data_IF_692288043104
#
_entry.id   IF_692288043104
#
_cell.length_a   1.000
_cell.length_b   1.000
_cell.length_c   1.000
_cell.angle_alpha   90.00
_cell.angle_beta   90.00
_cell.angle_gamma   90.00
#
_symmetry.space_group_name_H-M   'P 1'
#
loop_
_entity.id
_entity.type
_entity.pdbx_description
1 polymer ?
#
# COMPACT_ATOMS: atom_id res chain seq x y z
N UNK A 1 18.82 26.25 -12.06
CA UNK A 1 18.69 25.39 -11.87
C UNK A 1 19.81 24.78 -11.57
N UNK A 2 20.10 23.64 -10.70
CA UNK A 2 21.28 23.18 -10.35
C UNK A 2 22.28 21.81 -10.55
N UNK A 3 23.60 22.30 -11.25
CA UNK A 3 24.06 21.10 -12.35
C UNK A 3 24.31 19.95 -11.43
N UNK A 4 24.21 18.73 -11.61
CA UNK A 4 24.54 17.50 -10.76
C UNK A 4 25.45 17.29 -10.17
N UNK A 5 26.91 17.64 -10.71
CA UNK A 5 28.09 18.16 -10.05
C UNK A 5 28.20 19.30 -8.10
N UNK A 6 26.92 20.05 -8.62
CA UNK A 6 26.53 21.04 -7.32
C UNK A 6 26.10 20.36 -6.30
N UNK A 7 25.03 19.04 -6.69
CA UNK A 7 24.04 18.58 -6.45
C UNK A 7 25.05 17.52 -5.48
N UNK A 8 26.46 17.22 -5.70
CA UNK A 8 27.19 16.10 -5.21
C UNK A 8 28.21 16.87 -3.93
N UNK A 9 28.70 18.15 -4.20
CA UNK A 9 28.92 18.65 -3.34
C UNK A 9 28.26 19.40 -1.63
N UNK A 10 26.76 19.31 -1.96
CA UNK A 10 26.05 20.10 -0.77
C UNK A 10 25.43 18.97 0.02
N UNK A 11 26.00 17.41 -0.24
CA UNK A 11 25.58 16.45 0.53
C UNK A 11 27.09 16.08 1.40
N UNK A 12 26.87 16.53 2.66
CA UNK A 12 27.88 16.11 3.62
C UNK A 12 27.84 14.68 3.92
N UNK A 13 28.88 14.11 3.92
CA UNK A 13 28.56 12.62 4.03
C UNK A 13 28.02 12.14 5.48
N UNK A 14 26.46 12.17 4.95
CA UNK A 14 25.64 11.52 5.47
C UNK A 14 26.28 10.34 6.26
N UNK A 15 25.29 9.63 7.43
CA UNK A 15 25.91 8.59 8.13
C UNK A 15 26.53 6.72 7.20
N UNK A 16 27.74 6.71 7.20
CA UNK A 16 28.69 5.96 6.61
C UNK A 16 27.99 4.53 6.66
N UNK A 17 26.56 4.35 5.84
CA UNK A 17 26.10 3.25 5.58
C UNK A 17 27.25 2.70 4.14
N UNK A 18 28.18 1.44 4.65
CA UNK A 18 28.58 0.97 3.48
C UNK A 18 27.34 1.06 1.67
N UNK A 19 28.28 1.03 0.84
CA UNK A 19 27.60 1.29 -0.11
C UNK A 19 26.88 -0.29 -1.23
N UNK A 20 27.64 -1.43 -0.15
CA UNK A 20 27.04 -2.66 -0.38
C UNK A 20 25.73 -2.96 0.30
N UNK A 21 25.24 -2.07 1.11
CA UNK A 21 24.00 -2.32 1.81
C UNK A 21 22.79 -1.70 0.94
N UNK A 22 23.00 -1.48 0.37
CA UNK A 22 22.01 -0.47 -1.14
C UNK A 22 21.96 -1.08 -2.30
N UNK A 23 20.43 -1.26 -2.65
CA UNK A 23 20.92 -2.23 -4.13
C UNK A 23 21.16 -1.43 -5.58
N UNK A 24 21.64 -1.51 -6.22
CA UNK A 24 21.92 -1.31 -7.38
C UNK A 24 20.32 -1.59 -8.27
N UNK A 25 19.92 -0.30 -9.30
CA UNK A 25 18.72 -0.33 -9.80
C UNK A 25 19.44 -1.02 -10.92
N UNK A 26 18.04 -2.26 -12.00
CA UNK A 26 18.80 -3.12 -12.85
C UNK A 26 18.53 -2.05 -13.90
N UNK A 27 19.33 -2.29 -14.85
CA UNK A 27 19.13 -1.57 -16.22
C UNK A 27 17.81 -1.68 -16.66
N UNK A 28 16.68 -2.43 -16.37
CA UNK A 28 15.59 -2.59 -17.12
C UNK A 28 14.45 -1.73 -16.31
N UNK A 29 14.97 -1.66 -14.93
CA UNK A 29 14.02 -0.37 -14.03
C UNK A 29 14.56 0.67 -13.56
N UNK A 30 14.36 2.08 -13.82
CA UNK A 30 14.46 3.35 -13.64
C UNK A 30 13.95 3.74 -12.16
N UNK A 31 14.81 4.48 -11.93
CA UNK A 31 14.26 5.77 -10.75
C UNK A 31 12.88 6.16 -10.63
N UNK A 32 12.74 6.40 -12.04
CA UNK A 32 11.56 6.92 -12.41
C UNK A 32 10.51 5.97 -12.05
N UNK A 33 10.70 4.51 -12.69
CA UNK A 33 9.63 3.46 -12.18
C UNK A 33 9.07 3.07 -10.94
N UNK A 34 10.32 3.71 -10.16
CA UNK A 34 9.71 3.49 -8.73
C UNK A 34 8.96 4.14 -7.76
N UNK A 35 8.55 5.53 -8.83
CA UNK A 35 8.08 6.33 -8.11
C UNK A 35 6.48 6.70 -8.85
N UNK A 36 6.62 6.41 -10.30
CA UNK A 36 5.53 5.83 -10.79
C UNK A 36 3.70 5.43 -10.42
N UNK A 37 4.32 4.56 -9.67
CA UNK A 37 3.12 4.05 -8.59
C UNK A 37 2.01 4.81 -7.70
N UNK A 38 2.73 6.37 -7.94
CA UNK A 38 1.45 6.97 -6.86
C UNK A 38 2.23 7.31 -5.63
N UNK A 39 1.38 8.09 -4.82
CA UNK A 39 2.34 8.58 -3.34
C UNK A 39 2.56 7.55 -2.63
N UNK A 40 3.43 7.50 -2.16
CA UNK A 40 4.48 6.39 -1.51
C UNK A 40 4.34 7.08 -0.21
N UNK A 41 4.02 6.68 0.60
CA UNK A 41 3.40 7.67 2.43
C UNK A 41 4.35 7.09 2.81
N UNK A 42 5.82 7.13 3.19
CA UNK A 42 7.40 6.94 4.35
C UNK A 42 6.44 7.65 5.71
N UNK A 43 7.12 6.50 6.41
CA UNK A 43 7.02 7.01 8.21
C UNK A 43 8.03 7.44 8.23
N UNK A 44 7.59 8.59 9.08
CA UNK A 44 8.48 9.60 9.97
C UNK A 44 8.92 9.03 11.37
N UNK A 45 10.01 8.69 11.45
CA UNK A 45 10.63 8.19 12.83
C UNK A 45 11.76 9.70 13.65
N UNK A 46 11.63 9.88 14.56
CA UNK A 46 11.82 10.90 15.08
C UNK A 46 12.70 10.78 16.63
N UNK A 47 14.07 11.03 16.13
CA UNK A 47 14.68 11.10 17.43
C UNK A 47 14.64 11.82 18.52
N UNK A 48 15.27 11.54 20.02
CA UNK A 48 14.50 11.96 20.93
C UNK A 48 15.13 13.25 21.78
N UNK A 49 15.75 14.09 20.47
CA UNK A 49 16.31 15.55 20.75
C UNK A 49 14.83 15.90 19.92
N UNK A 50 13.78 15.06 18.89
CA UNK A 50 12.73 16.15 18.46
C UNK A 50 11.51 15.60 19.38
N UNK A 51 11.24 16.55 20.08
CA UNK A 51 10.36 17.27 20.85
C UNK A 51 8.93 17.86 20.62
N UNK A 52 9.50 18.72 19.25
CA UNK A 52 8.46 19.94 19.27
C UNK A 52 8.54 20.07 17.58
N UNK A 53 7.37 20.62 17.05
CA UNK A 53 7.02 20.53 15.54
C UNK A 53 8.56 21.93 15.40
N UNK A 54 8.52 22.74 15.68
CA UNK A 54 9.79 23.60 15.98
C UNK A 54 10.66 23.28 15.60
N UNK A 55 11.61 22.32 15.86
CA UNK A 55 12.71 21.56 15.67
C UNK A 55 13.08 20.82 14.73
N UNK A 56 11.91 19.58 14.22
CA UNK A 56 11.79 18.59 14.01
C UNK A 56 11.04 18.59 12.31
N UNK A 57 10.26 19.58 12.09
CA UNK A 57 9.59 19.87 10.84
C UNK A 57 9.89 20.89 10.08
N UNK A 58 10.15 20.91 8.62
CA UNK A 58 10.12 22.02 7.48
C UNK A 58 9.33 23.10 7.61
N UNK A 59 8.35 23.37 8.40
CA UNK A 59 7.49 24.58 8.21
C UNK A 59 7.33 24.71 10.02
N UNK A 60 7.81 24.40 11.05
CA UNK A 60 8.07 24.43 12.43
C UNK A 60 6.72 24.41 12.75
N UNK A 61 6.22 25.63 13.76
CA UNK A 61 4.61 24.64 14.53
C UNK A 61 3.02 25.68 13.55
N UNK A 62 4.11 25.74 12.45
CA UNK A 62 2.45 26.08 11.52
C UNK A 62 1.25 25.89 11.85
N UNK A 63 1.57 24.16 11.42
CA UNK A 63 0.64 23.00 11.44
C UNK A 63 -0.09 22.17 13.18
N UNK A 64 0.70 23.23 13.94
CA UNK A 64 0.14 22.49 15.31
C UNK A 64 0.46 21.23 15.50
N UNK A 65 1.43 20.42 14.49
CA UNK A 65 1.32 19.38 14.94
C UNK A 65 2.82 18.63 14.53
N UNK A 66 3.37 17.39 14.82
CA UNK A 66 4.24 16.79 14.49
C UNK A 66 3.86 15.69 13.38
N UNK A 67 3.99 15.96 11.94
CA UNK A 67 3.65 15.05 11.41
C UNK A 67 4.16 13.14 10.85
N UNK A 68 3.28 12.52 11.18
CA UNK A 68 3.52 11.14 11.39
C UNK A 68 4.61 10.38 10.03
N UNK A 69 3.49 11.03 8.80
CA UNK A 69 3.83 10.46 7.16
C UNK A 69 4.22 11.72 6.66
N UNK A 70 5.46 11.59 5.65
CA UNK A 70 5.68 11.85 4.59
C UNK A 70 4.93 11.35 3.29
N UNK A 71 4.71 12.40 2.18
CA UNK A 71 4.88 11.46 0.68
C UNK A 71 5.68 12.13 -0.30
N UNK A 72 5.86 11.24 -1.22
CA UNK A 72 6.74 11.83 -2.16
C UNK A 72 5.76 11.73 -3.63
N UNK A 73 5.22 12.98 -4.24
CA UNK A 73 4.51 11.81 -5.24
C UNK A 73 5.13 12.70 -6.90
N UNK A 74 5.39 12.09 -7.67
CA UNK A 74 6.85 12.87 -8.87
C UNK A 74 5.45 12.87 -9.63
N UNK A 75 5.84 14.55 -10.32
CA UNK A 75 6.01 15.51 -11.03
C UNK A 75 6.02 14.87 -12.36
N UNK A 76 7.77 14.75 -12.64
CA UNK A 76 8.34 14.78 -13.91
C UNK A 76 9.42 13.97 -13.08
N UNK A 77 9.14 13.33 -14.33
CA UNK A 77 10.92 12.59 -14.65
C UNK A 77 11.55 12.69 -15.83
N UNK A 78 12.60 12.79 -16.09
CA UNK A 78 13.21 12.77 -17.60
C UNK A 78 14.00 11.38 -17.36
N UNK A 79 14.11 10.68 -18.21
CA UNK A 79 15.15 9.59 -18.31
C UNK A 79 16.37 10.06 -19.23
N UNK A 80 16.35 11.01 -19.77
CA UNK A 80 18.03 11.16 -20.29
C UNK A 80 19.01 12.10 -19.32
N UNK A 81 18.04 12.43 -18.23
CA UNK A 81 19.13 13.14 -17.02
C UNK A 81 19.13 12.35 -15.62
N UNK A 82 17.88 11.74 -15.19
CA UNK A 82 17.79 10.58 -14.03
C UNK A 82 17.00 12.03 -13.12
N UNK A 83 16.67 12.73 -13.57
CA UNK A 83 16.51 14.17 -12.69
C UNK A 83 15.06 13.82 -12.72
N UNK A 84 14.70 14.11 -11.26
CA UNK A 84 13.03 13.91 -11.13
C UNK A 84 12.57 14.92 -10.14
N UNK A 85 11.33 15.46 -10.22
CA UNK A 85 10.89 16.28 -9.80
C UNK A 85 9.27 16.09 -8.56
N UNK A 86 9.47 16.63 -7.34
CA UNK A 86 8.49 15.82 -6.63
C UNK A 86 7.73 17.05 -5.80
N UNK A 87 6.53 16.58 -5.58
CA UNK A 87 5.78 17.10 -4.48
C UNK A 87 5.80 16.19 -3.31
N UNK A 88 5.88 16.94 -2.17
CA UNK A 88 6.80 16.38 -0.84
C UNK A 88 5.01 16.75 0.09
N UNK A 89 4.64 16.26 0.78
CA UNK A 89 3.72 16.45 1.57
C UNK A 89 3.59 15.64 2.91
N UNK A 90 3.28 16.45 3.49
CA UNK A 90 3.07 15.63 5.25
C UNK A 90 2.06 15.59 6.09
N UNK A 91 1.91 15.14 6.82
CA UNK A 91 0.52 14.79 7.70
C UNK A 91 0.43 14.02 8.48
N UNK A 92 -0.79 13.44 9.20
CA UNK A 92 -1.21 12.65 10.05
C UNK A 92 -1.55 11.73 10.14
N UNK A 93 -2.50 11.61 8.91
CA UNK A 93 -3.68 10.32 8.92
C UNK A 93 -2.98 9.41 7.41
N UNK A 94 -2.90 7.91 8.28
CA UNK A 94 -2.96 7.27 6.71
C UNK A 94 -3.81 7.05 5.72
N UNK A 95 -5.43 7.95 5.77
CA UNK A 95 -6.32 7.86 4.86
C UNK A 95 -5.78 9.28 4.19
N UNK A 96 -5.56 9.13 3.18
CA UNK A 96 -5.64 10.09 1.93
C UNK A 96 -6.35 9.69 0.44
N UNK A 97 -7.53 9.96 0.77
CA UNK A 97 -8.42 9.41 -0.15
C UNK A 97 -7.51 9.65 -1.85
N UNK A 98 -8.18 8.76 -2.68
CA UNK A 98 -7.24 9.09 -4.05
C UNK A 98 -7.70 10.36 -4.82
N UNK A 99 -8.93 11.06 -3.95
CA UNK A 99 -9.34 13.05 -4.84
C UNK A 99 -9.10 13.49 -3.99
N UNK A 100 -7.92 13.86 -2.94
CA UNK A 100 -7.61 14.65 -1.51
C UNK A 100 -7.04 15.32 -2.25
N UNK A 101 -7.42 17.12 -2.97
CA UNK A 101 -6.46 18.06 -3.18
C UNK A 101 -5.53 17.61 -2.23
N UNK A 102 -4.02 18.24 -2.95
CA UNK A 102 -2.52 18.81 -2.46
C UNK A 102 -2.82 19.70 -1.83
N UNK A 103 -2.37 19.71 -0.38
CA UNK A 103 -1.97 21.15 0.45
C UNK A 103 -0.87 22.07 0.12
N UNK A 104 -0.92 22.39 -0.78
CA UNK A 104 0.30 23.25 -1.28
C UNK A 104 0.98 24.23 -0.13
N UNK A 105 0.46 24.52 0.81
CA UNK A 105 0.84 25.29 1.52
C UNK A 105 1.27 24.95 3.00
N UNK A 106 1.47 23.43 2.76
CA UNK A 106 2.29 22.62 3.74
C UNK A 106 2.71 21.43 2.76
N UNK A 107 3.73 21.76 1.73
CA UNK A 107 4.14 20.96 1.02
C UNK A 107 5.63 22.04 0.15
N UNK A 108 6.60 20.67 0.06
CA UNK A 108 7.61 21.00 -0.87
C UNK A 108 7.74 20.54 -2.10
N UNK A 109 8.22 21.31 -2.94
CA UNK A 109 8.99 21.22 -3.99
C UNK A 109 10.53 20.98 -4.32
N UNK A 110 10.58 19.21 -4.95
CA UNK A 110 11.81 18.64 -4.59
C UNK A 110 12.65 19.01 -6.37
N UNK A 111 13.82 18.79 -6.48
CA UNK A 111 14.87 18.28 -7.64
C UNK A 111 15.33 17.23 -7.21
N UNK A 112 15.17 16.41 -7.47
CA UNK A 112 15.65 14.80 -7.32
C UNK A 112 16.55 14.51 -8.65
N UNK A 113 17.77 13.69 -7.89
CA UNK A 113 18.83 13.02 -9.34
C UNK A 113 19.33 11.79 -8.51
N UNK A 114 19.99 11.05 -8.97
CA UNK A 114 20.13 9.72 -8.49
C UNK A 114 21.63 9.48 -9.07
N UNK A 115 22.28 9.13 -7.87
CA UNK A 115 23.96 8.87 -7.61
C UNK A 115 24.15 7.54 -8.11
N UNK A 116 24.35 6.94 -8.98
CA UNK A 116 24.41 5.61 -9.69
C UNK A 116 25.71 5.19 -8.75
N UNK A 117 26.82 5.89 -8.37
CA UNK A 117 28.35 5.26 -7.66
C UNK A 117 27.57 5.36 -6.16
N UNK A 118 26.89 5.89 -5.47
CA UNK A 118 26.21 5.42 -4.10
C UNK A 118 25.01 4.90 -4.27
N UNK A 119 24.32 4.36 -4.79
CA UNK A 119 22.81 4.47 -4.86
C UNK A 119 21.65 4.83 -4.08
N UNK A 120 21.87 6.22 -4.13
CA UNK A 120 21.41 6.74 -3.69
C UNK A 120 20.39 7.87 -4.37
N UNK A 121 19.48 8.12 -4.02
CA UNK A 121 18.30 9.51 -4.72
C UNK A 121 18.59 10.94 -3.72
N UNK A 122 19.21 11.53 -4.14
CA UNK A 122 19.43 12.99 -3.16
C UNK A 122 18.13 14.05 -3.63
N UNK A 123 17.76 14.78 -2.56
CA UNK A 123 16.77 15.46 -3.56
C UNK A 123 16.92 16.94 -2.51
N UNK A 124 16.82 17.93 -3.40
CA UNK A 124 16.80 19.57 -3.03
C UNK A 124 15.48 19.98 -2.99
N UNK A 125 14.61 20.40 -1.64
CA UNK A 125 13.71 20.42 -1.98
C UNK A 125 13.63 21.93 -0.97
N UNK A 126 12.37 23.03 -1.93
CA UNK A 126 12.36 24.18 -1.67
C UNK A 126 10.83 24.38 -0.65
N UNK A 127 10.49 25.18 0.03
CA UNK A 127 9.34 25.82 0.31
C UNK A 127 8.18 26.47 -0.85
N UNK A 128 7.26 26.51 -0.44
CA UNK A 128 6.96 27.15 -2.05
C UNK A 128 5.81 28.14 -0.73
N UNK A 129 6.46 29.97 -1.11
CA UNK A 129 5.81 30.75 -0.45
C UNK A 129 4.41 31.53 -0.90
N UNK A 130 3.28 31.67 -0.34
CA UNK A 130 1.73 32.43 -0.78
C UNK A 130 1.25 31.75 -1.01
N UNK A 131 1.06 30.27 -1.50
CA UNK A 131 0.52 29.12 -1.75
C UNK A 131 -1.03 29.29 -1.13
N UNK A 132 -0.99 29.54 -0.60
CA UNK A 132 -2.53 29.51 0.46
C UNK A 132 -3.13 30.89 -0.35
N UNK A 133 -2.49 31.83 -0.76
CA UNK A 133 -3.19 32.83 -1.88
C UNK A 133 -3.83 33.02 -2.88
N UNK A 134 -2.78 32.57 -3.55
CA UNK A 134 -2.87 32.40 -4.94
C UNK A 134 -1.96 31.71 -5.83
N UNK A 135 -1.79 30.57 -6.99
CA UNK A 135 -1.37 30.01 -7.56
C UNK A 135 0.10 31.30 -8.30
N UNK A 136 -0.27 32.18 -8.92
CA UNK A 136 -0.04 33.21 -9.26
C UNK A 136 0.77 33.88 -8.68
N UNK A 137 0.37 34.18 -7.50
CA UNK A 137 1.49 34.95 -6.65
C UNK A 137 2.52 33.60 -5.47
N UNK A 138 2.22 32.47 -6.29
CA UNK A 138 3.17 31.24 -5.29
C UNK A 138 4.38 31.49 -6.12
N UNK A 139 5.76 31.36 -5.16
CA UNK A 139 6.62 31.22 -5.99
C UNK A 139 7.91 29.99 -4.69
N UNK A 140 8.70 29.86 -5.49
CA UNK A 140 9.70 28.54 -4.89
C UNK A 140 10.97 30.08 -4.15
N UNK A 141 10.94 29.46 -2.87
CA UNK A 141 11.41 30.30 -1.93
C UNK A 141 12.71 29.59 -1.06
N UNK A 142 12.97 29.30 0.29
CA UNK A 142 13.63 28.36 0.56
C UNK A 142 14.36 27.21 0.42
N UNK A 143 15.23 26.87 -0.64
CA UNK A 143 15.54 25.60 -0.82
C UNK A 143 17.02 24.94 -0.02
N UNK A 144 16.72 25.24 1.60
CA UNK A 144 17.64 24.38 2.60
C UNK A 144 17.58 22.96 2.97
N UNK A 145 16.12 22.46 2.19
CA UNK A 145 15.83 21.20 2.95
C UNK A 145 16.47 20.32 1.69
N UNK A 146 17.21 19.17 2.57
CA UNK A 146 17.73 17.81 1.74
C UNK A 146 16.94 17.14 2.05
N UNK A 147 16.85 15.60 1.04
CA UNK A 147 16.50 14.36 1.41
C UNK A 147 17.39 13.74 0.46
N UNK A 148 17.77 12.18 1.51
CA UNK A 148 18.32 10.94 0.55
C UNK A 148 17.82 9.90 1.19
N UNK A 149 17.33 9.42 -0.34
CA UNK A 149 16.87 7.87 0.19
C UNK A 149 17.97 6.80 -0.78
N UNK A 150 17.54 5.35 -0.22
CA UNK A 150 18.10 4.49 -0.74
C UNK A 150 17.18 3.68 -0.95
N UNK A 151 17.82 1.98 -1.32
CA UNK A 151 17.04 0.90 -1.24
C UNK A 151 17.75 0.10 -0.70
N UNK A 152 17.31 -0.93 0.51
CA UNK A 152 18.19 -1.64 1.17
C UNK A 152 18.43 -3.08 0.01
N UNK A 153 19.13 -3.52 0.22
CA UNK A 153 19.81 -4.73 -0.56
C UNK A 153 19.44 -6.23 0.36
N UNK A 154 19.60 -6.18 1.27
CA UNK A 154 19.12 -7.00 1.96
C UNK A 154 17.91 -6.64 2.79
N UNK A 155 17.06 -7.68 3.19
CA UNK A 155 15.61 -7.78 4.08
C UNK A 155 15.91 -8.49 5.11
N UNK A 156 15.17 -8.38 6.61
CA UNK A 156 15.19 -9.38 7.68
C UNK A 156 13.77 -8.79 8.08
N UNK A 157 13.17 -10.18 9.15
CA UNK A 157 12.32 -9.68 10.03
C UNK A 157 12.35 -8.24 10.98
N UNK A 158 13.66 -8.09 10.82
CA UNK A 158 13.82 -6.68 11.75
C UNK A 158 13.66 -5.75 10.89
N UNK A 159 14.51 -5.40 9.24
CA UNK A 159 14.20 -4.54 8.86
C UNK A 159 13.55 -4.91 7.59
N UNK A 160 12.03 -4.68 7.31
CA UNK A 160 11.04 -5.19 6.43
C UNK A 160 11.14 -3.80 5.45
N UNK A 161 12.09 -2.75 5.42
CA UNK A 161 12.00 -1.28 4.78
C UNK A 161 12.31 -1.65 3.49
N UNK A 162 11.56 -0.71 2.66
CA UNK A 162 12.12 -1.53 0.86
C UNK A 162 12.68 -0.37 0.61
N UNK A 163 12.55 1.25 1.46
CA UNK A 163 13.33 2.61 1.23
C UNK A 163 13.30 3.14 2.48
N UNK A 164 14.48 3.06 2.76
CA UNK A 164 15.06 4.22 3.95
C UNK A 164 15.87 5.32 3.73
N UNK A 165 15.52 6.29 4.10
CA UNK A 165 15.93 7.80 3.84
C UNK A 165 16.08 9.01 5.22
N UNK A 166 16.51 9.79 4.86
CA UNK A 166 16.62 11.23 6.07
C UNK A 166 16.30 12.59 5.53
N UNK A 167 14.95 13.41 6.30
CA UNK A 167 15.45 14.76 5.58
C UNK A 167 15.73 15.65 6.72
N UNK A 168 16.70 16.73 6.29
CA UNK A 168 16.92 17.70 7.20
C UNK A 168 17.27 19.02 6.44
N UNK A 169 17.27 19.73 7.55
CA UNK A 169 18.08 21.46 7.18
C UNK A 169 19.36 21.22 7.05
N UNK A 170 19.98 21.94 6.20
CA UNK A 170 21.60 22.47 6.31
C UNK A 170 21.37 23.92 6.58
N UNK A 171 21.02 24.45 6.91
CA UNK A 171 21.06 25.38 8.45
C UNK A 171 21.31 25.30 9.18
N UNK A 172 22.20 26.36 9.84
CA UNK A 172 22.43 26.33 11.03
C UNK A 172 21.65 26.20 12.23
N UNK A 173 21.42 26.28 13.73
CA UNK A 173 20.49 25.60 14.19
C UNK A 173 19.94 26.96 14.81
N UNK A 174 20.71 28.25 14.80
CA UNK A 174 20.14 29.51 15.42
C UNK A 174 19.25 30.21 14.07
N UNK A 175 19.50 29.69 13.15
CA UNK A 175 18.46 30.28 12.00
C UNK A 175 17.02 29.86 11.58
N UNK A 176 16.16 30.76 10.91
CA UNK A 176 15.15 30.31 10.97
C UNK A 176 14.75 29.53 9.89
N UNK A 177 13.97 28.20 10.09
CA UNK A 177 14.22 27.05 9.00
C UNK A 177 14.68 25.74 9.09
N UNK A 178 15.63 25.88 10.57
CA UNK A 178 16.33 24.63 10.71
C UNK A 178 15.58 23.91 11.28
N UNK A 179 15.44 22.67 10.59
CA UNK A 179 15.17 21.31 11.72
C UNK A 179 15.86 20.28 11.68
N UNK A 180 16.02 19.60 12.86
CA UNK A 180 16.88 18.23 12.86
C UNK A 180 16.84 17.11 11.91
N UNK A 181 17.61 16.26 11.92
CA UNK A 181 17.77 14.92 10.59
C UNK A 181 16.59 14.26 11.21
N UNK A 182 14.95 14.11 10.20
CA UNK A 182 14.22 12.85 10.64
C UNK A 182 14.61 12.25 9.52
N UNK A 183 14.50 10.70 10.00
CA UNK A 183 14.68 9.43 9.77
C UNK A 183 12.68 9.20 8.36
N UNK A 184 13.21 8.50 7.76
CA UNK A 184 11.76 7.63 7.41
C UNK A 184 12.13 6.94 6.57
N UNK A 185 10.90 6.02 6.69
CA UNK A 185 11.05 4.24 5.91
C UNK A 185 9.77 4.35 5.41
N UNK A 186 9.80 3.39 4.38
CA UNK A 186 8.93 2.80 3.67
C UNK A 186 8.86 1.21 3.00
N UNK A 187 8.05 0.12 4.14
CA UNK A 187 7.74 -1.07 4.13
C UNK A 187 6.52 -1.64 2.62
N UNK A 188 6.22 -0.81 1.85
CA UNK A 188 5.39 -0.68 1.08
C UNK A 188 5.39 -1.71 -0.17
N UNK A 189 4.60 -1.23 -1.02
CA UNK A 189 4.91 -2.95 -2.35
C UNK A 189 5.85 -2.64 -3.39
N UNK A 190 6.93 -2.43 -3.09
CA UNK A 190 7.59 -1.78 -4.12
C UNK A 190 8.41 -3.26 -4.76
N UNK A 191 8.23 -4.00 -5.54
CA UNK A 191 9.00 -4.98 -5.72
C UNK A 191 10.57 -4.71 -6.56
N UNK A 192 11.84 -5.13 -6.23
CA UNK A 192 12.99 -4.72 -6.25
C UNK A 192 13.54 -6.04 -6.82
N UNK A 193 14.15 -5.97 -8.04
CA UNK A 193 15.24 -7.10 -8.48
C UNK A 193 16.79 -7.07 -7.85
N UNK A 194 17.12 -8.29 -7.10
CA UNK A 194 17.94 -8.33 -6.85
C UNK A 194 18.02 -8.58 -4.94
N UNK A 195 16.54 -7.82 -4.54
CA UNK A 195 16.72 -7.89 -3.03
C UNK A 195 16.82 -9.19 -2.38
N UNK A 196 17.68 -9.26 -1.28
CA UNK A 196 17.47 -10.95 -1.01
C UNK A 196 16.68 -10.30 0.54
N UNK A 197 16.89 -11.93 1.28
CA UNK A 197 16.18 -12.25 2.61
C UNK A 197 17.03 -12.98 3.45
N UNK A 198 17.70 -12.18 4.42
CA UNK A 198 17.94 -13.39 5.21
C UNK A 198 17.24 -13.29 6.65
N UNK A 199 17.40 -14.76 7.12
CA UNK A 199 16.56 -15.46 7.83
C UNK A 199 17.33 -15.33 9.66
N UNK A 200 16.54 -15.01 10.63
CA UNK A 200 17.28 -14.61 11.46
C UNK A 200 16.40 -15.41 12.90
N UNK A 201 15.59 -16.16 12.63
CA UNK A 201 14.57 -16.52 14.03
C UNK A 201 14.65 -18.21 13.49
N UNK A 202 15.52 -18.54 12.55
CA UNK A 202 15.24 -20.28 12.00
C UNK A 202 15.40 -21.10 12.80
N UNK A 203 16.05 -20.57 14.03
CA UNK A 203 16.79 -21.80 15.01
C UNK A 203 15.76 -21.87 16.16
N UNK A 204 14.52 -20.65 16.00
CA UNK A 204 13.38 -20.44 17.57
C UNK A 204 12.64 -21.02 16.41
N UNK A 205 12.30 -20.84 14.94
CA UNK A 205 10.86 -21.62 14.51
C UNK A 205 11.58 -23.39 14.94
N UNK A 206 12.70 -24.01 14.55
CA UNK A 206 13.13 -25.15 14.84
C UNK A 206 12.43 -26.07 15.67
N UNK A 207 12.63 -25.07 16.94
CA UNK A 207 12.45 -25.04 18.48
C UNK A 207 10.73 -25.56 18.12
N UNK A 208 9.96 -24.06 18.42
CA UNK A 208 8.96 -23.92 18.27
C UNK A 208 7.63 -24.39 17.61
N UNK A 209 8.29 -25.04 16.21
CA UNK A 209 7.68 -25.58 15.58
C UNK A 209 7.96 -26.91 14.40
N UNK A 210 7.92 -27.90 15.47
CA UNK A 210 8.63 -28.98 15.05
C UNK A 210 7.40 -29.67 14.43
N UNK A 211 8.03 -30.05 12.87
CA UNK A 211 7.63 -30.67 11.63
C UNK A 211 7.50 -32.11 11.73
N UNK A 212 6.31 -32.50 12.02
CA UNK A 212 6.15 -33.87 11.91
C UNK A 212 6.73 -34.70 10.11
N UNK A 213 7.37 -35.57 10.29
CA UNK A 213 7.88 -35.99 8.97
C UNK A 213 6.81 -36.68 7.73
N UNK A 214 7.21 -36.28 6.90
CA UNK A 214 5.51 -36.39 5.66
C UNK A 214 5.22 -37.40 5.44
N UNK A 215 4.57 -38.00 6.59
CA UNK A 215 4.35 -39.35 5.99
C UNK A 215 3.19 -39.37 5.11
N UNK A 216 3.55 -40.00 3.79
CA UNK A 216 2.90 -40.59 2.76
C UNK A 216 1.94 -41.00 2.63
N UNK A 217 0.97 -39.51 2.93
CA UNK A 217 -1.07 -39.67 3.16
C UNK A 217 -1.19 -39.39 1.31
N UNK A 218 -2.40 -40.45 0.87
CA UNK A 218 -2.25 -40.36 -0.22
C UNK A 218 -3.58 -39.59 -0.69
N UNK A 219 -3.77 -38.12 0.10
CA UNK A 219 -5.00 -37.19 0.09
C UNK A 219 -3.90 -36.14 0.07
N UNK A 220 -3.18 -35.92 -0.87
CA UNK A 220 -2.86 -34.55 -1.14
C UNK A 220 -3.51 -33.65 -1.54
N UNK A 221 -4.23 -32.64 -0.88
CA UNK A 221 -4.60 -31.53 -1.11
C UNK A 221 -3.77 -30.58 -2.14
N UNK A 222 -4.21 -30.19 -3.22
CA UNK A 222 -3.68 -28.76 -3.83
C UNK A 222 -2.97 -27.82 -2.72
N UNK A 223 -2.26 -27.64 -2.60
CA UNK A 223 -2.04 -26.27 -1.89
C UNK A 223 -1.21 -25.17 -2.23
N UNK A 224 -1.46 -23.62 -2.27
CA UNK A 224 -0.96 -22.77 -2.98
C UNK A 224 0.53 -23.24 -2.44
N UNK A 225 1.65 -23.32 -3.81
CA UNK A 225 2.77 -23.44 -3.99
C UNK A 225 3.67 -22.28 -4.37
N UNK A 226 4.91 -21.76 -4.10
CA UNK A 226 5.70 -20.95 -3.90
C UNK A 226 5.22 -19.30 -4.31
N UNK A 227 5.65 -18.80 -5.14
CA UNK A 227 5.21 -17.46 -5.12
C UNK A 227 3.71 -16.80 -6.02
N UNK A 228 2.58 -17.44 -5.08
CA UNK A 228 1.44 -17.42 -5.97
C UNK A 228 0.95 -16.69 -5.26
N UNK A 229 -0.14 -15.88 -5.85
CA UNK A 229 -1.48 -14.39 -5.80
C UNK A 229 -1.92 -15.27 -4.58
N UNK A 230 -1.82 -16.16 -4.39
CA UNK A 230 -2.77 -17.30 -3.40
C UNK A 230 -2.73 -16.80 -2.28
N UNK A 231 -1.06 -16.43 -2.00
CA UNK A 231 -0.24 -16.73 -0.25
C UNK A 231 -0.65 -15.23 0.28
N UNK A 232 -1.39 -14.46 -0.27
CA UNK A 232 -2.00 -13.10 0.42
C UNK A 232 -3.38 -13.42 1.08
N UNK A 233 -3.42 -12.84 1.76
CA UNK A 233 -4.85 -12.72 2.84
C UNK A 233 -5.27 -11.56 3.28
N UNK A 234 -6.80 -11.23 2.89
CA UNK A 234 -7.33 -10.61 4.07
C UNK A 234 -7.53 -10.93 5.25
N UNK A 235 -7.39 -10.92 6.42
CA UNK A 235 -8.20 -11.25 7.65
C UNK A 235 -9.35 -10.81 8.09
N UNK A 236 -10.74 -11.37 7.74
CA UNK A 236 -11.71 -10.86 7.57
C UNK A 236 -11.98 -10.59 9.62
N UNK A 237 -12.02 -11.67 10.09
CA UNK A 237 -12.52 -11.50 11.25
C UNK A 237 -11.13 -12.02 12.49
N UNK A 238 -10.70 -11.13 13.23
CA UNK A 238 -9.90 -11.36 14.48
C UNK A 238 -10.03 -11.56 15.61
N UNK A 239 -10.49 -12.74 16.45
CA UNK A 239 -11.18 -13.34 17.66
C UNK A 239 -10.10 -13.14 19.07
N UNK A 240 -10.28 -12.64 19.69
CA UNK A 240 -10.11 -12.75 21.39
C UNK A 240 -10.98 -13.38 22.53
N UNK A 241 -10.44 -13.41 23.97
CA UNK A 241 -11.20 -13.89 24.25
C UNK A 241 -12.54 -12.85 24.67
N UNK A 242 -12.83 -12.12 24.63
CA UNK A 242 -14.76 -11.11 24.29
C UNK A 242 -15.09 -11.37 23.21
N UNK A 243 -14.52 -11.65 21.93
CA UNK A 243 -15.09 -11.82 20.56
C UNK A 243 -14.82 -11.38 19.71
N UNK A 244 -14.90 -10.45 18.54
CA UNK A 244 -14.03 -9.85 17.29
C UNK A 244 -13.31 -8.82 17.83
N UNK A 245 -12.05 -8.48 17.42
CA UNK A 245 -11.58 -7.42 18.01
C UNK A 245 -11.45 -6.66 16.82
N UNK A 246 -11.04 -7.04 15.85
CA UNK A 246 -10.47 -6.74 14.27
C UNK A 246 -10.99 -7.25 13.20
N UNK A 247 -9.80 -6.45 11.96
CA UNK A 247 -9.81 -6.85 10.76
C UNK A 247 -7.97 -7.19 10.52
N UNK A 248 -7.76 -7.61 8.98
CA UNK A 248 -6.22 -7.20 9.09
C UNK A 248 -5.70 -7.93 7.46
N UNK A 249 -4.24 -7.94 7.64
CA UNK A 249 -3.85 -8.59 6.51
C UNK A 249 -2.48 -9.14 6.41
N UNK A 250 -2.28 -10.14 5.64
CA UNK A 250 -0.99 -11.44 5.89
C UNK A 250 -0.75 -11.56 4.66
N UNK A 251 0.55 -10.27 4.14
CA UNK A 251 0.86 -9.87 3.43
C UNK A 251 2.61 -10.80 3.43
N UNK A 252 2.65 -11.87 2.07
CA UNK A 252 3.95 -12.83 2.54
C UNK A 252 5.16 -11.74 1.66
N UNK A 253 6.18 -11.39 2.44
CA UNK A 253 7.33 -10.61 2.40
C UNK A 253 8.90 -11.14 1.26
N UNK A 254 8.85 -12.58 1.95
CA UNK A 254 10.14 -13.62 1.12
C UNK A 254 9.65 -14.73 1.21
N UNK A 255 10.17 -15.43 -0.08
CA UNK A 255 9.86 -17.01 0.13
C UNK A 255 11.43 -17.21 -0.36
N UNK A 256 11.90 -18.61 0.25
CA UNK A 256 13.37 -18.61 -0.04
C UNK A 256 14.24 -17.00 0.35
N UNK A 257 15.33 -16.89 -0.48
CA UNK A 257 16.27 -16.09 -0.31
C UNK A 257 15.33 -14.35 -1.17
N UNK A 258 14.34 -15.02 -1.95
CA UNK A 258 13.51 -13.94 -2.68
C UNK A 258 12.87 -12.74 -2.06
N UNK A 259 12.80 -11.47 -2.53
CA UNK A 259 11.74 -11.02 -1.95
C UNK A 259 10.43 -11.54 -2.68
N UNK A 260 8.92 -11.75 -2.35
CA UNK A 260 7.79 -12.63 -2.48
C UNK A 260 7.24 -11.13 -3.94
N UNK A 261 7.24 -11.89 -5.10
CA UNK A 261 6.64 -11.07 -6.45
C UNK A 261 5.60 -11.50 -6.76
N UNK A 262 4.29 -10.90 -6.35
CA UNK A 262 2.83 -10.51 -6.59
C UNK A 262 2.63 -11.35 -7.84
N UNK A 263 3.36 -10.44 -9.12
CA UNK A 263 3.28 -10.70 -10.42
C UNK A 263 4.61 -10.68 -11.43
N UNK A 264 5.25 -12.28 -10.69
CA UNK A 264 6.75 -12.74 -11.35
C UNK A 264 6.78 -12.56 -12.39
N UNK A 265 5.57 -12.81 -13.48
CA UNK A 265 5.57 -12.70 -14.89
C UNK A 265 5.87 -11.32 -15.65
N UNK A 266 4.88 -10.32 -14.92
CA UNK A 266 4.87 -9.25 -15.62
C UNK A 266 6.68 -8.17 -15.56
N UNK A 267 8.03 -8.86 -15.12
CA UNK A 267 8.60 -7.97 -15.11
C UNK A 267 9.41 -8.91 -16.34
N UNK A 268 9.92 -7.71 -17.30
CA UNK A 268 11.10 -8.15 -17.93
C UNK A 268 12.33 -9.31 -17.57
N UNK A 269 12.26 -10.41 -18.01
CA UNK A 269 12.71 -11.94 -18.52
C UNK A 269 14.30 -11.09 -18.44
N UNK A 270 15.28 -10.74 -17.83
CA UNK A 270 16.45 -10.23 -17.67
C UNK A 270 17.51 -11.01 -16.41
N UNK A 271 17.09 -11.54 -15.73
CA UNK A 271 16.66 -12.30 -14.52
C UNK A 271 16.96 -14.03 -15.63
N UNK A 272 17.85 -14.66 -15.40
CA UNK A 272 18.28 -16.12 -15.74
C UNK A 272 16.98 -16.43 -14.09
N UNK A 273 16.37 -17.55 -14.13
CA UNK A 273 16.37 -18.16 -12.79
C UNK A 273 17.84 -18.41 -12.59
N UNK A 274 18.60 -18.02 -11.36
CA UNK A 274 19.71 -18.16 -10.97
C UNK A 274 19.69 -20.05 -10.58
N UNK A 275 20.06 -20.50 -11.82
CA UNK A 275 20.62 -21.88 -11.17
C UNK A 275 22.03 -21.63 -10.05
N UNK A 276 21.69 -20.93 -9.05
CA UNK A 276 22.50 -21.19 -7.88
C UNK A 276 22.44 -22.70 -6.97
N UNK A 277 23.62 -23.77 -7.65
CA UNK A 277 23.56 -24.89 -6.59
C UNK A 277 23.62 -24.81 -5.09
N UNK A 278 23.19 -23.88 -4.54
CA UNK A 278 23.80 -23.21 -3.36
C UNK A 278 22.18 -23.52 -2.16
N UNK A 279 21.43 -23.55 -3.15
CA UNK A 279 19.88 -23.43 -1.99
C UNK A 279 19.60 -25.29 -2.38
N UNK A 280 19.99 -26.27 -2.10
CA UNK A 280 19.05 -27.53 -2.32
C UNK A 280 17.79 -26.94 -1.59
N UNK A 281 16.51 -26.51 -1.72
CA UNK A 281 15.52 -26.75 -1.44
C UNK A 281 15.80 -28.45 -1.28
N UNK A 282 15.58 -28.60 -0.01
CA UNK A 282 14.70 -29.88 0.23
C UNK A 282 13.56 -30.31 -0.53
N UNK A 283 13.97 -30.16 -2.03
CA UNK A 283 12.54 -30.85 -2.91
C UNK A 283 12.02 -32.04 -3.02
N UNK A 284 12.71 -32.76 -1.71
CA UNK A 284 12.02 -34.28 -1.28
C UNK A 284 10.74 -33.62 -0.11
N UNK A 285 11.33 -32.76 0.74
CA UNK A 285 10.61 -32.65 1.92
C UNK A 285 9.41 -31.91 2.14
N UNK A 286 9.06 -30.99 0.80
CA UNK A 286 7.96 -30.10 0.50
C UNK A 286 7.59 -28.64 1.70
N UNK A 287 8.34 -28.65 1.93
CA UNK A 287 8.88 -27.33 2.69
C UNK A 287 9.54 -26.32 2.44
N UNK A 288 8.65 -24.90 2.15
CA UNK A 288 9.44 -24.08 2.46
C UNK A 288 9.65 -22.61 3.20
N UNK A 289 10.68 -21.80 3.12
CA UNK A 289 10.87 -20.57 4.23
C UNK A 289 10.22 -20.03 3.60
N UNK A 290 9.47 -18.76 4.56
CA UNK A 290 8.93 -18.11 3.61
C UNK A 290 9.11 -16.84 5.12
N UNK A 291 8.47 -15.55 4.70
CA UNK A 291 8.47 -14.46 5.59
C UNK A 291 7.36 -13.82 5.33
N UNK A 292 6.55 -13.39 6.14
CA UNK A 292 5.20 -12.73 6.38
C UNK A 292 5.00 -11.18 7.07
N UNK A 293 4.53 -10.17 6.54
CA UNK A 293 4.37 -8.83 7.23
C UNK A 293 2.87 -8.80 7.95
N UNK A 294 1.89 -9.01 8.67
CA UNK A 294 1.33 -9.62 9.38
C UNK A 294 0.78 -7.96 9.68
N UNK A 295 -0.87 -7.27 9.36
CA UNK A 295 -1.18 -5.67 10.08
C UNK A 295 -2.60 -6.70 10.74
N UNK A 296 -2.75 -5.97 11.78
CA UNK A 296 -3.71 -6.00 12.26
C UNK A 296 -4.32 -4.65 12.64
N UNK A 297 -5.67 -4.43 11.91
CA UNK A 297 -6.47 -2.94 12.89
C UNK A 297 -7.43 -3.53 13.89
N UNK A 298 -7.60 -2.76 15.11
CA UNK A 298 -8.16 -3.05 15.86
C UNK A 298 -9.86 -1.81 16.23
N UNK A 299 -10.77 -2.55 16.29
CA UNK A 299 -12.11 -1.93 16.10
C UNK A 299 -12.07 -1.42 17.87
N UNK A 300 -11.58 -2.24 18.88
CA UNK A 300 -11.40 -0.93 20.32
C UNK A 300 -9.92 -1.13 20.64
N UNK A 301 -9.96 -0.15 22.12
CA UNK A 301 -8.88 -0.32 22.69
C UNK A 301 -8.08 -1.05 23.50
N UNK A 302 -9.34 -1.63 23.93
CA UNK A 302 -9.60 -2.72 25.17
C UNK A 302 -9.27 -3.77 24.84
N UNK A 303 -7.75 -4.58 24.21
CA UNK A 303 -7.39 -5.90 24.09
C UNK A 303 -6.34 -5.76 25.66
N UNK A 304 -6.19 -7.27 25.99
CA UNK A 304 -6.08 -7.71 27.27
C UNK A 304 -4.66 -8.03 27.60
N UNK A 305 -4.02 -7.63 27.62
CA UNK A 305 -2.80 -7.79 28.09
C UNK A 305 -1.32 -8.00 26.72
N UNK A 306 -0.77 -7.01 27.42
CA UNK A 306 0.53 -6.89 26.39
C UNK A 306 0.78 -6.51 25.11
N UNK A 307 -0.48 -6.60 23.63
CA UNK A 307 -0.54 -6.18 22.76
C UNK A 307 -0.83 -4.71 22.70
N UNK A 308 0.28 -4.27 23.01
CA UNK A 308 0.04 -2.58 22.84
C UNK A 308 -0.24 -2.15 21.18
N UNK A 309 -1.22 -0.79 20.93
CA UNK A 309 -1.57 -0.39 19.56
C UNK A 309 -0.17 0.03 18.94
N UNK A 310 0.60 0.08 17.60
CA UNK A 310 1.02 1.48 17.45
C UNK A 310 -0.61 2.49 17.31
N UNK A 311 0.28 3.32 18.48
CA UNK A 311 -1.04 4.57 17.87
C UNK A 311 -0.48 5.46 16.98
N UNK A 312 -0.65 5.38 15.33
CA UNK A 312 -0.25 5.74 14.17
C UNK A 312 -0.67 7.72 13.82
N UNK A 313 -2.31 7.82 15.33
CA UNK A 313 -2.25 9.09 15.04
C UNK A 313 -2.59 9.59 16.52
N UNK A 314 -2.86 10.83 16.62
CA UNK A 314 -3.60 11.66 18.06
C UNK A 314 -4.89 12.13 17.58
N UNK A 315 -5.86 11.08 17.03
CA UNK A 315 -6.82 11.38 16.86
C UNK A 315 -7.50 9.78 17.08
N UNK A 316 -8.06 9.52 18.65
CA UNK A 316 -8.68 8.70 19.44
C UNK A 316 -9.36 7.97 18.78
N UNK A 317 -10.06 7.94 17.31
CA UNK A 317 -11.19 7.65 16.52
C UNK A 317 -10.70 6.56 15.43
N UNK A 318 -9.40 6.93 14.77
CA UNK A 318 -8.48 6.24 13.71
C UNK A 318 -7.92 5.24 13.84
N UNK A 319 -7.78 4.22 14.32
CA UNK A 319 -7.36 2.59 14.37
C UNK A 319 -5.86 2.66 14.91
N UNK A 320 -5.79 2.19 16.29
CA UNK A 320 -4.81 1.41 16.65
C UNK A 320 -4.58 -0.40 15.78
N UNK A 321 -2.82 -0.18 15.01
CA UNK A 321 -2.66 -1.12 14.18
C UNK A 321 -1.32 -1.93 15.26
N UNK A 322 -1.59 -3.01 15.47
CA UNK A 322 -0.26 -3.85 15.18
C UNK A 322 0.73 -4.53 13.80
N UNK A 323 1.40 -4.05 14.24
CA UNK A 323 2.28 -4.80 12.82
C UNK A 323 3.35 -5.47 13.78
N UNK A 324 3.52 -7.16 12.76
CA UNK A 324 3.91 -8.30 13.18
C UNK A 324 4.90 -8.22 12.09
N UNK A 325 6.18 -8.63 11.73
CA UNK A 325 6.87 -9.37 10.84
C UNK A 325 7.22 -10.89 11.41
N UNK A 326 7.60 -12.33 10.52
CA UNK A 326 7.44 -13.40 10.55
C UNK A 326 8.42 -13.87 9.94
N UNK A 327 9.04 -15.10 10.66
CA UNK A 327 9.55 -16.04 9.81
C UNK A 327 9.35 -17.22 10.24
N UNK A 328 8.88 -18.27 9.33
CA UNK A 328 9.20 -19.50 9.30
C UNK A 328 9.03 -20.50 8.47
N UNK A 329 8.20 -22.01 8.15
CA UNK A 329 8.51 -22.74 7.87
C UNK A 329 7.00 -23.09 6.46
N UNK A 330 6.70 -23.02 5.68
CA UNK A 330 5.72 -23.72 4.78
C UNK A 330 5.48 -25.00 4.77
N UNK A 331 4.46 -25.73 5.34
CA UNK A 331 4.34 -27.08 4.46
C UNK A 331 3.41 -27.58 3.57
N UNK A 332 4.12 -27.48 2.30
CA UNK A 332 3.06 -27.45 0.89
C UNK A 332 2.22 -29.08 0.83
N UNK A 333 2.24 -29.84 1.68
CA UNK A 333 1.87 -30.99 1.87
C UNK A 333 0.59 -31.19 2.58
N UNK A 334 0.85 -30.05 3.57
CA UNK A 334 -0.53 -30.28 4.59
C UNK A 334 -1.11 -28.91 4.55
N UNK A 335 -0.55 -27.75 3.73
CA UNK A 335 -0.84 -26.11 3.73
C UNK A 335 -1.04 -25.52 5.22
N UNK A 336 0.25 -26.41 6.00
CA UNK A 336 0.41 -25.51 7.61
C UNK A 336 1.69 -24.41 7.24
N UNK A 337 1.42 -23.79 8.31
CA UNK A 337 2.57 -22.74 7.83
C UNK A 337 2.84 -22.31 9.75
N UNK A 338 4.11 -22.55 10.08
CA UNK A 338 4.42 -21.95 11.55
C UNK A 338 5.38 -21.16 11.35
N UNK A 339 5.21 -20.02 12.24
CA UNK A 339 6.23 -18.87 11.82
C UNK A 339 6.57 -18.56 13.32
N UNK A 340 7.96 -18.01 13.90
CA UNK A 340 8.17 -17.07 14.76
C UNK A 340 7.98 -15.45 14.21
N UNK A 341 7.14 -14.67 14.97
CA UNK A 341 7.16 -12.75 14.97
C UNK A 341 7.66 -12.32 15.83
N UNK A 342 8.09 -11.36 14.88
CA UNK A 342 8.47 -10.17 16.01
C UNK A 342 7.55 -9.02 15.17
N UNK A 343 8.02 -7.99 16.55
CA UNK A 343 7.00 -6.89 16.74
C UNK A 343 8.21 -5.72 17.17
N UNK A 344 8.23 -4.47 16.99
CA UNK A 344 8.62 -3.43 17.20
C UNK A 344 7.64 -3.22 18.89
N UNK A 345 9.00 -2.93 19.93
CA UNK A 345 7.95 -2.41 21.35
C UNK A 345 8.67 -0.27 21.07
N UNK A 346 7.19 -0.19 21.13
CA UNK A 346 7.56 1.46 20.83
C UNK A 346 7.83 2.08 23.11
N UNK A 347 8.79 2.39 22.80
CA UNK A 347 9.33 3.18 23.97
C UNK A 347 8.31 4.61 24.26
N UNK A 348 7.63 4.64 25.60
CA UNK A 348 6.58 5.51 25.73
C UNK A 348 7.34 6.81 25.83
N UNK A 349 8.26 6.92 26.13
CA UNK A 349 9.61 7.81 26.06
C UNK A 349 9.96 8.09 24.11
N UNK A 350 9.51 9.13 23.28
CA UNK A 350 10.24 9.01 22.17
C UNK A 350 11.81 9.33 21.70
N UNK A 351 12.50 8.89 23.13
CA UNK A 351 13.77 9.30 23.11
C UNK A 351 14.98 8.13 23.75
N UNK A 352 14.12 6.79 22.60
CA UNK A 352 15.51 5.84 23.04
C UNK A 352 15.84 4.75 21.53
N UNK A 353 16.35 5.64 21.64
CA UNK A 353 16.60 4.85 19.77
C UNK A 353 17.25 3.30 20.06
N UNK A 354 16.58 2.37 20.73
CA UNK A 354 16.67 0.88 21.12
C UNK A 354 15.71 -0.32 20.06
N UNK A 355 16.10 -0.65 18.77
CA UNK A 355 15.42 -1.53 18.35
C UNK A 355 14.68 -2.80 19.26
N UNK A 356 14.23 -2.32 20.38
CA UNK A 356 13.66 -3.93 20.93
C UNK A 356 12.75 -3.88 20.74
N UNK A 357 13.04 -5.40 20.14
CA UNK A 357 11.97 -6.39 19.46
C UNK A 357 11.68 -7.46 19.80
N UNK A 358 10.39 -7.34 20.38
CA UNK A 358 9.94 -8.73 20.76
C UNK A 358 9.45 -9.60 19.78
N UNK A 359 10.31 -10.54 19.85
CA UNK A 359 10.33 -11.96 18.84
C UNK A 359 9.72 -12.93 19.40
N UNK A 360 9.21 -12.96 20.59
CA UNK A 360 8.32 -14.00 21.27
C UNK A 360 6.94 -14.35 20.72
N UNK A 361 6.74 -14.36 19.62
CA UNK A 361 5.56 -14.02 19.19
C UNK A 361 5.18 -15.62 18.32
N UNK A 362 4.35 -16.60 18.83
CA UNK A 362 4.22 -17.82 17.71
C UNK A 362 2.89 -17.13 16.44
N UNK A 363 2.85 -17.81 15.47
CA UNK A 363 1.75 -17.50 14.17
C UNK A 363 1.52 -18.90 13.78
N UNK A 364 0.65 -19.59 13.54
CA UNK A 364 -0.22 -20.57 12.92
C UNK A 364 -1.05 -20.43 12.46
N UNK A 365 -0.58 -21.28 10.76
CA UNK A 365 -1.76 -21.05 9.44
C UNK A 365 -1.91 -22.33 9.07
N UNK A 366 -3.71 -22.11 8.79
CA UNK A 366 -3.72 -23.56 8.42
C UNK A 366 -4.42 -22.43 6.93
N UNK A 367 -3.60 -23.32 5.50
CA UNK A 367 -4.45 -22.94 4.33
C UNK A 367 -5.17 -24.17 4.34
N UNK A 368 -6.84 -23.86 3.41
CA UNK A 368 -7.63 -24.29 2.90
C UNK A 368 -6.82 -24.92 1.20
N UNK A 369 -7.08 -26.20 1.09
CA UNK A 369 -6.76 -26.72 -0.41
C UNK A 369 -7.29 -25.80 -1.64
N UNK A 370 -6.73 -25.60 -2.42
CA UNK A 370 -7.10 -25.04 -3.77
C UNK A 370 -8.30 -25.43 -4.16
N UNK A 371 -8.22 -26.93 -4.60
CA UNK A 371 -9.71 -27.48 -5.01
C UNK A 371 -11.00 -26.97 -3.97
N UNK A 372 -10.87 -26.07 -2.62
CA UNK A 372 -11.59 -26.53 -1.76
C UNK A 372 -12.54 -25.31 -2.22
N UNK A 373 -14.34 -25.24 -1.67
CA UNK A 373 -15.12 -24.27 -1.74
C UNK A 373 -14.34 -22.73 -1.63
N UNK A 374 -14.58 -22.04 -2.36
CA UNK A 374 -13.83 -20.42 -2.22
C UNK A 374 -14.85 -19.75 -0.97
N UNK A 375 -15.78 -20.45 -0.09
CA UNK A 375 -16.41 -19.85 0.49
C UNK A 375 -15.40 -20.44 2.49
N UNK A 376 -14.41 -21.46 1.80
CA UNK A 376 -13.04 -22.15 2.99
C UNK A 376 -12.27 -20.85 3.36
N UNK A 377 -12.11 -20.50 4.39
CA UNK A 377 -11.21 -19.76 5.09
C UNK A 377 -10.04 -19.98 5.96
N UNK A 378 -9.31 -19.21 5.67
CA UNK A 378 -7.82 -19.23 6.13
C UNK A 378 -8.36 -19.43 7.79
N UNK A 379 -7.32 -20.30 8.62
CA UNK A 379 -7.72 -20.22 9.75
C UNK A 379 -6.23 -20.33 10.57
N UNK A 380 -6.17 -19.59 11.57
CA UNK A 380 -4.74 -19.48 12.23
C UNK A 380 -4.70 -18.89 13.14
N UNK A 381 -3.67 -18.98 14.31
CA UNK A 381 -3.76 -18.56 15.67
C UNK A 381 -2.08 -17.31 15.69
N UNK A 382 -2.48 -16.45 16.61
CA UNK A 382 -1.25 -15.89 16.86
C UNK A 382 -1.17 -15.68 18.63
N UNK A 383 -0.17 -16.11 19.13
CA UNK A 383 0.08 -16.43 19.95
C UNK A 383 1.40 -16.20 21.17
N UNK A 384 1.12 -15.95 22.46
CA UNK A 384 2.70 -15.32 23.55
C UNK A 384 3.59 -16.57 23.58
N UNK A 385 4.48 -16.18 23.31
CA UNK A 385 5.47 -17.91 23.54
C UNK A 385 5.80 -17.47 25.36
N UNK A 386 5.76 -16.42 25.97
CA UNK A 386 6.05 -15.61 27.03
C UNK A 386 4.86 -16.52 28.09
N UNK A 387 5.70 -16.45 29.34
CA UNK A 387 5.22 -16.89 30.74
C UNK A 387 3.79 -15.82 30.77
N UNK A 388 3.07 -16.58 31.47
CA UNK A 388 1.69 -14.94 31.56
C UNK A 388 2.00 -13.96 32.45
N UNK A 389 3.12 -14.22 33.30
CA UNK A 389 3.45 -13.45 34.21
C UNK A 389 4.32 -12.01 33.54
N UNK A 390 4.78 -11.93 32.12
CA UNK A 390 5.09 -11.41 31.63
C UNK A 390 4.53 -10.64 31.38
N UNK A 391 4.72 -8.55 31.06
CA UNK A 391 4.34 -7.95 30.97
C UNK A 391 3.72 -7.51 29.09
N UNK A 392 4.62 -8.75 28.26
CA UNK A 392 4.53 -8.41 27.04
C UNK A 392 3.95 -9.58 26.70
N UNK A 393 3.34 -10.51 27.37
CA UNK A 393 2.42 -12.00 26.91
C UNK A 393 0.97 -11.45 27.00
N UNK A 394 0.37 -11.90 25.98
CA UNK A 394 -0.53 -11.62 25.70
C UNK A 394 -1.88 -12.48 24.83
N UNK A 395 -2.87 -12.92 25.59
CA UNK A 395 -3.70 -13.81 24.78
C UNK A 395 -3.61 -14.35 23.66
N UNK A 396 -3.86 -15.22 23.23
CA UNK A 396 -4.16 -16.35 21.94
C UNK A 396 -5.16 -15.70 21.19
N UNK A 397 -4.73 -14.90 19.69
CA UNK A 397 -5.43 -14.23 18.90
C UNK A 397 -5.91 -15.46 17.96
N UNK A 398 -7.42 -15.64 17.71
CA UNK A 398 -7.79 -16.78 16.31
C UNK A 398 -8.00 -15.43 15.31
N UNK A 399 -7.94 -16.03 14.03
CA UNK A 399 -8.26 -15.69 12.64
C UNK A 399 -8.89 -16.41 12.10
N UNK A 400 -9.70 -15.86 11.00
CA UNK A 400 -9.94 -15.94 9.90
C UNK A 400 -9.98 -15.39 8.85
N UNK A 401 -9.82 -15.64 7.25
CA UNK A 401 -8.93 -15.06 6.39
C UNK A 401 -9.84 -15.51 5.05
N UNK A 402 -9.54 -15.17 4.21
CA UNK A 402 -9.32 -15.01 2.25
C UNK A 402 -8.56 -14.31 1.69
N UNK A 403 -8.31 -15.52 0.76
CA UNK A 403 -7.12 -14.94 -0.55
C UNK A 403 -7.66 -13.44 -1.26
N UNK A 404 -7.04 -12.77 -0.94
CA UNK A 404 -7.16 -11.68 -1.99
C UNK A 404 -7.25 -11.89 -3.64
N UNK A 405 -6.97 -12.93 -4.11
CA UNK A 405 -6.68 -13.03 -5.38
C UNK A 405 -8.08 -13.81 -5.93
N UNK A 406 -8.38 -15.05 -5.01
CA UNK A 406 -10.21 -15.69 -4.51
C UNK A 406 -11.46 -14.42 -4.23
N UNK A 407 -10.98 -13.49 -3.57
CA UNK A 407 -11.86 -12.48 -2.97
C UNK A 407 -12.23 -11.09 -4.65
N UNK A 408 -11.10 -11.26 -5.38
CA UNK A 408 -10.80 -10.52 -6.64
C UNK A 408 -12.08 -11.01 -7.57
N UNK A 409 -11.53 -12.66 -7.98
CA UNK A 409 -12.47 -13.26 -9.10
C UNK A 409 -13.84 -13.63 -8.52
N UNK A 410 -14.15 -13.10 -7.03
CA UNK A 410 -16.35 -12.58 -6.61
C UNK A 410 -16.43 -12.23 -7.11
N UNK A 411 -15.51 -10.63 -7.01
CA UNK A 411 -15.86 -9.43 -6.97
C UNK A 411 -16.01 -9.26 -8.47
N UNK A 412 -14.37 -9.94 -9.31
CA UNK A 412 -15.50 -9.44 -10.79
C UNK A 412 -16.48 -10.28 -10.98
N UNK A 413 -16.81 -11.79 -11.10
CA UNK A 413 -18.22 -12.41 -11.35
C UNK A 413 -19.26 -11.62 -10.85
N UNK A 414 -19.57 -11.01 -9.56
CA UNK A 414 -20.75 -10.12 -8.74
C UNK A 414 -20.83 -8.93 -10.05
N UNK A 415 -19.42 -8.27 -10.10
CA UNK A 415 -19.68 -7.40 -11.29
C UNK A 415 -20.43 -7.47 -12.83
N UNK A 416 -19.94 -8.42 -12.91
CA UNK A 416 -20.18 -9.28 -14.59
C UNK A 416 -21.75 -9.27 -14.03
N UNK A 417 -22.57 -9.56 -13.29
CA UNK A 417 -23.99 -10.26 -13.07
C UNK A 417 -24.84 -8.72 -12.96
N UNK A 418 -23.89 -7.86 -12.27
CA UNK A 418 -24.49 -6.56 -11.86
C UNK A 418 -24.58 -5.77 -13.43
N UNK A 419 -23.46 -5.60 -13.98
CA UNK A 419 -23.52 -5.33 -16.10
C UNK A 419 -24.71 -5.90 -16.55
N UNK A 420 -24.19 -6.96 -16.73
CA UNK A 420 -25.54 -7.65 -17.25
C UNK A 420 -27.08 -7.62 -17.30
N UNK A 421 -27.35 -7.48 -15.95
CA UNK A 421 -28.87 -6.95 -15.77
C UNK A 421 -28.79 -5.20 -15.69
N UNK A 422 -27.88 -4.52 -15.94
CA UNK A 422 -28.51 -3.05 -16.50
C UNK A 422 -28.52 -2.72 -17.74
N UNK A 423 -27.54 -4.15 -19.10
CA UNK A 423 -27.84 -3.30 -20.17
C UNK A 423 -29.08 -4.05 -20.36
N UNK A 424 -29.32 -5.17 -20.20
CA UNK A 424 -30.96 -6.10 -20.43
C UNK A 424 -31.80 -4.62 -20.68
N UNK A 425 -32.01 -3.78 -18.88
CA UNK A 425 -33.08 -2.56 -18.92
C UNK A 425 -32.79 -1.92 -20.17
N UNK A 426 -31.44 -1.07 -20.58
CA UNK A 426 -31.10 0.00 -21.06
C UNK A 426 -31.87 -0.41 -22.54
N UNK A 427 -31.48 -1.70 -23.05
CA UNK A 427 -32.25 -2.07 -24.39
C UNK A 427 -33.23 -2.41 -24.43
N UNK A 428 -34.22 -2.51 -23.18
CA UNK A 428 -35.26 -2.79 -23.00
C UNK A 428 -36.35 -1.39 -23.10
N UNK A 429 -35.69 -0.49 -22.86
CA UNK A 429 -36.58 1.09 -22.77
C UNK A 429 -35.97 1.80 -24.23
N UNK A 430 -34.97 1.79 -24.91
CA UNK A 430 -34.62 2.31 -26.37
C UNK A 430 -35.52 1.78 -27.36
N UNK A 431 -35.53 0.23 -27.28
CA UNK A 431 -36.46 -0.07 -27.93
C UNK A 431 -38.04 -0.17 -28.11
N UNK A 432 -38.06 0.04 -26.65
CA UNK A 432 -39.69 -0.06 -26.44
C UNK A 432 -40.17 1.77 -27.27
N UNK A 433 -39.04 2.40 -26.73
CA UNK A 433 -39.15 4.15 -27.16
C UNK A 433 -39.08 4.27 -28.61
N UNK A 434 -38.47 3.12 -29.67
CA UNK A 434 -38.13 3.30 -30.82
C UNK A 434 -39.49 2.77 -31.49
N UNK A 435 -40.26 2.11 -30.70
CA UNK A 435 -41.07 1.36 -31.61
C UNK A 435 -42.81 2.06 -31.39
N UNK A 436 -42.39 3.15 -30.51
CA UNK A 436 -43.72 3.87 -30.08
C UNK A 436 -43.60 5.25 -30.69
N UNK A 437 -42.62 5.83 -31.09
CA UNK A 437 -41.76 7.17 -32.08
C UNK A 437 -42.30 6.47 -33.59
N UNK A 438 -42.20 5.33 -33.79
CA UNK A 438 -42.58 4.47 -35.41
C UNK A 438 -43.99 4.53 -35.08
N UNK A 439 -44.61 3.90 -34.55
CA UNK A 439 -46.27 4.25 -34.24
C UNK A 439 -46.97 5.31 -34.41
N UNK A 440 -46.43 6.14 -34.05
CA UNK A 440 -46.98 7.30 -33.23
C UNK A 440 -46.29 8.50 -35.02
N UNK A 441 -45.44 8.15 -35.91
CA UNK A 441 -45.48 8.66 -36.94
C UNK A 441 -46.42 8.06 -37.70
N UNK A 442 -46.55 6.83 -37.86
CA UNK A 442 -47.25 6.32 -38.71
C UNK A 442 -49.14 6.40 -38.42
N UNK A 443 -49.45 6.83 -37.43
CA UNK A 443 -50.81 7.83 -37.17
C UNK A 443 -50.98 8.79 -37.45
N UNK A 444 -49.71 9.81 -37.64
CA UNK A 444 -50.03 11.34 -38.23
C UNK A 444 -50.17 11.50 -39.78
N UNK A 445 -49.02 10.26 -40.25
CA UNK A 445 -49.42 10.28 -41.51
C UNK A 445 -50.72 10.04 -41.64
N UNK A 446 -50.65 9.16 -41.56
CA UNK A 446 -52.51 8.57 -41.80
C UNK A 446 -54.13 9.50 -41.19
N UNK A 447 -53.33 10.21 -40.42
CA UNK A 447 -53.98 11.70 -40.33
C UNK A 447 -53.80 12.65 -40.80
N UNK A 448 -52.65 12.77 -41.64
CA UNK A 448 -52.74 13.79 -42.78
C UNK A 448 -52.84 13.10 -43.97
N UNK A 449 -53.37 12.23 -44.19
CA UNK A 449 -53.98 11.65 -45.75
C UNK A 449 -55.47 11.77 -45.27
N UNK A 450 -55.85 11.64 -43.84
CA UNK A 450 -57.30 11.40 -43.95
C UNK A 450 -57.99 13.52 -44.00
N UNK A 451 -56.89 13.88 -43.58
CA UNK A 451 -56.95 15.23 -43.62
C UNK A 451 -56.98 16.20 -45.17
N UNK A 452 -56.30 15.73 -45.85
CA UNK A 452 -55.91 15.96 -47.46
C UNK A 452 -57.19 15.39 -48.22
N UNK A 453 -58.08 14.45 -47.79
CA UNK A 453 -58.90 13.35 -48.26
C UNK A 453 -60.42 14.49 -47.95
N UNK A 454 -60.04 14.53 -46.92
CA UNK A 454 -61.14 16.04 -46.31
C UNK A 454 -60.82 17.32 -47.09
N UNK A 455 -60.33 17.78 -46.70
CA UNK A 455 -60.24 18.99 -47.54
C UNK A 455 -60.09 19.15 -48.66
N UNK A 456 -59.83 18.18 -49.88
CA UNK A 456 -60.31 18.13 -51.24
C UNK A 456 -61.49 17.85 -51.29
N UNK A 457 -62.36 17.64 -50.52
CA UNK A 457 -63.82 17.12 -50.65
C UNK A 457 -64.45 18.68 -50.39
N UNK A 458 -63.77 19.47 -49.52
CA UNK A 458 -64.31 21.38 -48.59
C UNK A 458 -63.98 22.19 -49.88
N UNK A 459 -62.98 21.85 -50.77
CA UNK A 459 -62.54 22.37 -52.00
C UNK A 459 -63.80 22.59 -52.92
N UNK A 460 -64.50 21.56 -53.01
CA UNK A 460 -66.16 21.72 -54.26
C UNK A 460 -67.48 22.42 -53.86
N UNK A 461 -66.73 22.86 -52.42
CA UNK A 461 -68.21 24.07 -52.06
C UNK A 461 -67.78 25.24 -51.12
N UNK A 462 -67.39 26.56 -51.44
CA UNK A 462 -67.23 27.48 -50.70
C UNK A 462 -68.60 27.77 -50.29
N UNK A 463 -68.81 28.41 -48.88
CA UNK A 463 -68.55 29.33 -48.43
C UNK A 463 -69.72 29.21 -46.77
N UNK A 464 -68.70 29.69 -45.91
CA UNK A 464 -69.73 30.38 -44.82
C UNK A 464 -68.59 30.73 -43.51
N UNK A 465 -68.54 32.53 -43.45
CA UNK A 465 -67.74 32.86 -42.28
C UNK A 465 -68.48 33.07 -41.22
N UNK A 466 -67.91 33.01 -40.08
CA UNK A 466 -68.04 33.84 -38.90
C UNK A 466 -67.65 32.80 -37.56
N UNK A 467 -66.43 33.51 -36.91
CA UNK A 467 -66.35 34.75 -35.75
C UNK A 467 -67.19 34.24 -34.78
N UNK A 468 -66.40 34.14 -33.98
CA UNK A 468 -66.62 33.67 -32.40
C UNK A 468 -65.53 33.44 -31.23
N UNK A 469 -64.55 34.30 -31.10
CA UNK A 469 -64.53 34.70 -30.03
C UNK A 469 -64.50 33.30 -28.74
N UNK A 470 -63.14 33.07 -28.13
CA UNK A 470 -63.18 33.45 -26.26
C UNK A 470 -61.70 33.31 -26.11
N UNK A 471 -61.61 34.20 -25.05
CA UNK A 471 -60.57 34.03 -24.28
C UNK A 471 -59.94 33.12 -23.19
N UNK A 472 -58.29 32.70 -22.72
CA UNK A 472 -58.10 32.46 -21.76
C UNK A 472 -57.09 31.36 -21.82
#
# INVERSE_FOLDING_TARGET
MLTPKKFSEEYPRGTHVQPELSLRLSRTRTICNMFSGGANAFELEYTGSCKSSKSCYPFGDSIGYLPSLMSLSMIQCSNDRLSLRFLIEFWNNSYRGYYGSPNISTSLIGEGSWDEKKNRLHIVACRIYYASSSLDKSHVGDCTTRLSLRFPAILSIRNTSTIVGEIWSVKPWNESGFFDRVQFRYGGRIQLQGLKYEYMQMDKVKKSCPMKNPRTSSNRGQYPYDVSPDMRYRLLAIEGSKGRIGWGSLDPLAVGDQQYQRFPFLLPSSSSKPNNPAVESDSNSGLLNISYKISITLSSSKLGGGLNPVNDSSNESLRTKIRISAEGVYDIATGSLCMVGCRHLRSSDKSSSSDSMDCEILVKINFPPLNSDMRNKIKGSIQSMREKTDPLSFKPLQFSGRSDYRSGILEQIVITDFESRSIWRMNFYLTTVQITFQLIGTLLLLCQLCSFRYNNRRSIFPSEESLILCDS
#
